data_IF_295776682844
#
_entry.id   IF_295776682844
#
_cell.length_a   1.000
_cell.length_b   1.000
_cell.length_c   1.000
_cell.angle_alpha   90.00
_cell.angle_beta   90.00
_cell.angle_gamma   90.00
#
_symmetry.space_group_name_H-M   'P 1'
#
loop_
_entity.id
_entity.type
_entity.pdbx_description
1 polymer ?
#
# COMPACT_ATOMS: atom_id res chain seq x y z
N UNK A 1 19.08 2.70 -21.88
CA UNK A 1 18.31 3.82 -20.66
C UNK A 1 16.87 4.72 -21.08
N UNK A 2 15.87 4.35 -20.97
CA UNK A 2 14.61 5.27 -21.15
C UNK A 2 14.65 6.40 -20.91
N UNK A 3 14.65 7.68 -21.33
CA UNK A 3 14.63 8.78 -21.07
C UNK A 3 13.05 8.71 -20.56
N UNK A 4 12.24 8.68 -19.78
CA UNK A 4 10.76 8.86 -19.06
C UNK A 4 11.15 10.38 -19.51
N UNK A 5 10.18 10.43 -20.79
CA UNK A 5 9.73 11.63 -20.95
C UNK A 5 8.35 11.94 -20.35
N UNK A 6 8.61 13.17 -19.27
CA UNK A 6 7.33 14.04 -18.67
C UNK A 6 7.01 14.58 -19.59
N UNK A 7 5.59 14.40 -20.21
CA UNK A 7 4.41 15.21 -21.15
C UNK A 7 4.42 16.54 -20.55
N UNK A 8 4.45 17.86 -21.37
CA UNK A 8 4.10 19.04 -20.99
C UNK A 8 2.30 19.05 -20.07
N UNK A 9 1.86 18.20 -20.02
CA UNK A 9 0.68 18.08 -18.74
C UNK A 9 1.21 17.31 -17.38
N UNK A 10 2.08 16.52 -17.87
CA UNK A 10 2.37 15.89 -16.15
C UNK A 10 3.52 16.82 -15.61
N UNK A 11 4.28 17.80 -16.39
CA UNK A 11 4.59 18.78 -15.87
C UNK A 11 3.60 20.00 -14.84
N UNK A 12 2.78 20.12 -15.87
CA UNK A 12 1.51 21.08 -14.90
C UNK A 12 1.17 20.46 -14.41
N UNK A 13 0.42 19.32 -14.25
CA UNK A 13 -0.23 18.92 -12.86
C UNK A 13 1.03 18.91 -11.43
N UNK A 14 1.79 18.84 -12.32
CA UNK A 14 3.32 18.68 -10.61
C UNK A 14 3.66 19.98 -10.13
N UNK A 15 3.23 21.17 -11.30
CA UNK A 15 3.60 22.60 -10.50
C UNK A 15 2.46 22.86 -10.40
N UNK A 16 1.26 22.18 -10.81
CA UNK A 16 -0.46 23.02 -9.91
C UNK A 16 -0.16 22.19 -8.51
N UNK A 17 0.25 20.79 -8.35
CA UNK A 17 0.10 19.57 -7.63
C UNK A 17 1.33 20.16 -6.40
N UNK A 18 2.27 21.16 -6.80
CA UNK A 18 2.88 21.54 -5.67
C UNK A 18 2.44 22.90 -4.92
N UNK A 19 1.63 23.63 -5.75
CA UNK A 19 0.89 24.36 -5.17
C UNK A 19 -0.16 24.67 -4.03
N UNK A 20 -0.78 23.21 -4.11
CA UNK A 20 -1.34 22.83 -2.45
C UNK A 20 -1.14 23.02 -1.19
N UNK A 21 -1.79 23.02 -0.68
CA UNK A 21 -1.32 22.56 0.73
C UNK A 21 -1.10 20.76 1.21
N UNK A 22 -0.71 20.93 2.24
CA UNK A 22 -0.11 19.60 2.81
C UNK A 22 -0.75 18.44 2.96
N UNK A 23 -1.82 19.19 3.52
CA UNK A 23 -3.03 17.73 3.27
C UNK A 23 -4.03 17.44 1.94
N UNK A 24 -3.78 18.58 1.53
CA UNK A 24 -4.39 18.51 -0.11
C UNK A 24 -3.28 17.35 -1.26
N UNK A 25 -2.16 17.84 -1.11
CA UNK A 25 -1.10 17.13 -1.76
C UNK A 25 -1.17 15.40 -1.22
N UNK A 26 -1.09 15.36 -0.07
CA UNK A 26 -1.49 13.65 0.67
C UNK A 26 -2.93 12.94 -0.20
N UNK A 27 -3.99 14.31 -0.18
CA UNK A 27 -4.81 13.61 -0.56
C UNK A 27 -4.79 13.50 -2.10
N UNK A 28 -4.11 14.18 -2.79
CA UNK A 28 -3.90 13.76 -4.61
C UNK A 28 -3.31 12.51 -4.50
N UNK A 29 -2.29 12.16 -3.73
CA UNK A 29 -1.16 11.28 -3.95
C UNK A 29 -1.90 9.87 -3.77
N UNK A 30 -2.92 9.65 -2.82
CA UNK A 30 -3.96 8.80 -2.72
C UNK A 30 -5.25 8.34 -3.78
N UNK A 31 -5.01 9.72 -4.27
CA UNK A 31 -6.29 9.28 -5.59
C UNK A 31 -5.44 9.04 -6.91
N UNK A 32 -4.33 9.28 -7.14
CA UNK A 32 -3.87 8.95 -8.18
C UNK A 32 -2.29 8.05 -7.70
N UNK A 33 -2.46 7.54 -6.46
CA UNK A 33 -2.42 6.00 -6.44
C UNK A 33 -3.00 5.32 -7.06
N UNK A 34 -2.55 4.07 -7.62
CA UNK A 34 -3.76 3.38 -8.79
C UNK A 34 -4.41 2.41 -8.15
N UNK A 35 -5.29 1.43 -8.64
CA UNK A 35 -5.96 0.89 -7.95
C UNK A 35 -6.05 -0.33 -8.82
N UNK A 36 -4.80 -0.37 -9.73
CA UNK A 36 -4.40 -1.26 -10.85
C UNK A 36 -3.03 -1.71 -10.84
N UNK A 37 -3.39 -2.41 -11.78
CA UNK A 37 -1.85 -3.53 -11.92
C UNK A 37 -0.88 -2.49 -12.63
N UNK A 38 0.40 -2.83 -12.47
CA UNK A 38 1.60 -2.56 -13.00
C UNK A 38 2.38 -1.10 -12.28
N UNK A 39 2.20 -1.01 -11.17
CA UNK A 39 2.59 -0.17 -10.25
C UNK A 39 3.67 -0.89 -9.03
N UNK A 40 3.74 -2.03 -8.55
CA UNK A 40 4.15 -3.09 -7.95
C UNK A 40 5.59 -3.48 -8.86
N UNK A 41 6.47 -3.45 -8.36
CA UNK A 41 7.92 -4.17 -8.78
C UNK A 41 7.60 -5.58 -8.77
N UNK A 42 7.63 -6.05 -10.13
CA UNK A 42 7.51 -7.80 -10.20
C UNK A 42 7.91 -7.81 -9.35
N UNK A 43 9.08 -8.25 -8.67
CA UNK A 43 9.75 -8.69 -7.92
C UNK A 43 9.32 -8.24 -6.44
N UNK A 44 8.68 -7.03 -5.94
CA UNK A 44 8.02 -7.38 -4.79
C UNK A 44 6.64 -7.73 -4.93
N UNK A 45 6.12 -7.86 -6.16
CA UNK A 45 4.77 -8.57 -6.37
C UNK A 45 4.83 -9.91 -5.98
N UNK A 46 6.05 -10.69 -6.10
CA UNK A 46 6.39 -12.17 -6.22
C UNK A 46 6.91 -12.34 -5.07
N UNK A 47 7.48 -11.12 -4.69
CA UNK A 47 7.83 -11.78 -3.28
C UNK A 47 6.43 -11.81 -1.86
N UNK A 48 5.84 -10.71 -2.28
CA UNK A 48 4.05 -10.64 -2.01
C UNK A 48 3.51 -12.34 -1.88
N UNK A 49 3.81 -12.75 -3.32
CA UNK A 49 2.77 -14.05 -3.37
C UNK A 49 3.29 -14.83 -2.65
N UNK A 50 4.52 -15.23 -2.59
CA UNK A 50 5.67 -16.19 -1.80
C UNK A 50 5.51 -16.51 -0.45
N UNK A 51 5.28 -14.80 0.37
CA UNK A 51 4.92 -15.22 1.35
C UNK A 51 3.42 -14.98 1.77
N UNK A 52 2.23 -14.78 1.36
CA UNK A 52 1.06 -15.45 0.76
C UNK A 52 1.22 -17.16 0.99
N UNK A 53 1.57 -17.44 0.05
CA UNK A 53 1.60 -19.02 0.13
C UNK A 53 1.81 -19.92 1.05
N UNK A 54 3.68 -19.12 1.69
CA UNK A 54 3.90 -19.93 2.66
C UNK A 54 3.17 -19.63 4.11
N UNK A 55 2.64 -18.44 4.13
CA UNK A 55 1.50 -18.25 5.47
C UNK A 55 0.52 -18.86 5.27
N UNK A 56 -0.11 -19.77 4.12
CA UNK A 56 -1.27 -20.28 4.17
C UNK A 56 -0.87 -21.50 4.26
N UNK A 57 0.44 -22.16 3.91
CA UNK A 57 0.50 -23.47 4.33
C UNK A 57 0.96 -24.15 5.72
N UNK A 58 1.63 -22.70 6.54
CA UNK A 58 1.77 -22.72 7.83
C UNK A 58 0.57 -23.05 8.59
N UNK A 59 -0.30 -22.00 8.14
CA UNK A 59 -1.87 -22.24 9.04
C UNK A 59 -2.04 -23.36 9.11
N UNK A 60 -2.25 -23.86 7.40
CA UNK A 60 -2.56 -25.44 7.48
C UNK A 60 -2.09 -26.63 8.23
N UNK A 61 -1.10 -26.26 8.67
CA UNK A 61 0.10 -27.27 9.16
C UNK A 61 -0.03 -27.15 10.47
N UNK A 62 -0.70 -25.97 10.78
CA UNK A 62 -0.53 -25.79 12.42
C UNK A 62 0.81 -25.05 12.84
N UNK A 63 1.71 -24.65 12.40
CA UNK A 63 2.73 -24.34 12.72
C UNK A 63 3.22 -22.36 12.93
N UNK A 64 1.74 -22.16 12.71
CA UNK A 64 1.52 -20.47 13.05
C UNK A 64 1.80 -20.24 14.27
N UNK A 65 1.58 -19.26 15.07
CA UNK A 65 0.67 -19.02 16.69
C UNK A 65 -0.32 -17.71 15.96
N UNK A 66 -1.33 -18.58 16.09
CA UNK A 66 -2.83 -17.89 15.68
C UNK A 66 -3.66 -16.57 17.13
N UNK A 67 -3.90 -15.51 16.96
CA UNK A 67 -3.86 -14.43 17.92
C UNK A 67 -5.77 -14.92 17.59
N UNK A 68 -6.46 -15.09 18.80
CA UNK A 68 -8.12 -15.19 18.23
C UNK A 68 -8.56 -13.51 18.11
N UNK A 69 -9.56 -13.21 17.47
CA UNK A 69 -10.20 -12.37 16.62
C UNK A 69 -10.40 -11.78 17.56
N UNK A 70 -11.48 -12.01 18.84
CA UNK A 70 -11.81 -11.29 19.68
C UNK A 70 -10.76 -10.51 20.73
N UNK A 71 -9.54 -11.16 21.06
CA UNK A 71 -8.30 -10.64 21.50
C UNK A 71 -7.73 -9.72 20.70
N UNK A 72 -7.67 -9.29 19.12
CA UNK A 72 -7.23 -8.08 18.11
C UNK A 72 -8.60 -7.36 18.70
N UNK A 73 -9.20 -7.53 18.76
CA UNK A 73 -10.58 -6.29 18.39
C UNK A 73 -10.62 -5.55 20.00
N UNK A 74 -10.49 -6.56 21.07
CA UNK A 74 -10.43 -5.84 22.55
C UNK A 74 -9.57 -4.92 22.73
N UNK A 75 -7.81 -5.42 22.08
CA UNK A 75 -6.92 -4.93 22.02
C UNK A 75 -7.06 -2.63 21.48
N UNK A 76 -7.36 -3.59 19.71
CA UNK A 76 -7.44 -2.11 18.98
C UNK A 76 -8.66 -1.06 19.50
N UNK A 77 -9.70 -1.16 20.64
CA UNK A 77 -10.29 -0.58 20.96
C UNK A 77 -9.63 0.32 22.36
N UNK A 78 -8.66 -0.22 22.46
CA UNK A 78 -8.02 0.83 23.78
C UNK A 78 -7.08 1.72 22.62
N UNK A 79 -6.44 1.57 21.89
CA UNK A 79 -5.97 2.56 20.64
C UNK A 79 -6.47 3.47 20.67
N UNK A 80 -7.61 2.74 19.87
CA UNK A 80 -8.35 4.40 19.05
C UNK A 80 -9.80 4.77 19.85
N UNK A 81 -10.17 4.08 21.36
CA UNK A 81 -10.67 4.98 21.85
C UNK A 81 -9.76 6.69 22.88
N UNK A 82 -8.44 6.51 22.84
CA UNK A 82 -7.91 7.52 22.87
C UNK A 82 -7.42 8.42 22.20
#
# INVERSE_FOLDING_TARGET
MAVECVTDKAETIYAEALALQKNEREALVRLLAPHGEGWTDPEIEKAWLAEVERREKEYAEGRMELIPAEEVFRELRKIVAE
#
